data_IF_977634683411
#
_entry.id   IF_977634683411
#
_cell.length_a   1.000
_cell.length_b   1.000
_cell.length_c   1.000
_cell.angle_alpha   90.00
_cell.angle_beta   90.00
_cell.angle_gamma   90.00
#
_symmetry.space_group_name_H-M   'P 1'
#
loop_
_entity.id
_entity.type
_entity.pdbx_description
1 polymer ?
#
# COMPACT_ATOMS: atom_id res chain seq x y z
N UNK A 1 -10.37 -6.04 5.29
CA UNK A 1 -10.04 -5.10 4.20
C UNK A 1 -10.70 -4.35 3.46
N UNK A 2 -11.88 -5.00 2.73
CA UNK A 2 -12.99 -4.27 2.37
C UNK A 2 -13.68 -3.42 2.89
N UNK A 3 -14.29 -3.94 4.02
CA UNK A 3 -15.33 -3.47 4.92
C UNK A 3 -14.88 -1.57 5.44
N UNK A 4 -13.00 -1.64 5.69
CA UNK A 4 -12.56 -0.40 6.03
C UNK A 4 -12.75 0.25 5.07
N UNK A 5 -12.81 0.27 4.00
CA UNK A 5 -12.28 1.18 2.60
C UNK A 5 -13.83 1.92 2.32
N UNK A 6 -15.15 1.65 2.89
CA UNK A 6 -16.42 2.33 2.89
C UNK A 6 -17.00 2.86 1.42
N UNK A 7 -16.79 1.33 0.31
CA UNK A 7 -17.25 1.34 -0.83
C UNK A 7 -18.69 1.59 -1.18
N UNK A 8 -19.02 2.24 -1.51
CA UNK A 8 -20.56 2.51 -2.32
C UNK A 8 -21.14 2.18 -3.30
N UNK A 9 -21.97 2.13 -3.34
CA UNK A 9 -23.11 1.22 -4.51
C UNK A 9 -22.73 1.77 -5.78
N UNK A 10 -22.04 2.66 -5.73
CA UNK A 10 -21.63 3.53 -7.50
C UNK A 10 -19.51 3.66 -7.65
N UNK A 11 -19.17 3.02 -6.40
CA UNK A 11 -17.53 3.24 -6.48
C UNK A 11 -17.24 2.55 -7.68
N UNK A 12 -15.82 2.88 -8.26
CA UNK A 12 -15.31 2.06 -9.46
C UNK A 12 -14.18 1.49 -8.62
N UNK A 13 -14.13 0.40 -8.31
CA UNK A 13 -13.13 -0.49 -7.74
C UNK A 13 -12.13 -1.21 -8.35
N UNK A 14 -10.92 -1.18 -8.23
CA UNK A 14 -10.04 -2.07 -8.93
C UNK A 14 -8.86 -2.97 -8.29
N UNK A 15 -8.99 -4.29 -8.30
CA UNK A 15 -8.04 -5.05 -7.93
C UNK A 15 -7.31 -5.19 -8.84
N UNK A 16 -5.93 -4.80 -8.80
CA UNK A 16 -4.93 -4.75 -9.38
C UNK A 16 -3.99 -5.79 -10.01
N UNK A 17 -4.59 -7.12 -8.94
CA UNK A 17 -3.63 -8.12 -9.41
C UNK A 17 -4.28 -9.27 -8.39
N UNK A 18 -5.48 -9.07 -9.20
CA UNK A 18 -6.41 -10.53 -8.79
C UNK A 18 -5.81 -11.75 -8.26
N UNK A 19 -5.29 -12.20 -8.52
CA UNK A 19 -5.00 -13.83 -8.63
C UNK A 19 -5.80 -14.87 -8.78
N UNK A 20 -5.98 -15.30 -7.33
CA UNK A 20 -7.33 -16.46 -6.89
C UNK A 20 -8.51 -15.83 -6.87
N UNK A 21 -9.06 -14.45 -6.89
CA UNK A 21 -10.02 -13.54 -6.59
C UNK A 21 -10.57 -13.20 -5.28
N UNK A 22 -9.15 -13.55 -3.93
CA UNK A 22 -9.72 -13.30 -2.47
C UNK A 22 -10.45 -12.17 -2.30
N UNK A 23 -9.92 -10.36 -3.19
CA UNK A 23 -10.49 -9.22 -2.84
C UNK A 23 -11.38 -9.27 -3.86
N UNK A 24 -11.52 -9.57 -5.11
CA UNK A 24 -12.11 -9.14 -6.40
C UNK A 24 -13.44 -9.77 -6.13
N UNK A 25 -13.81 -11.09 -5.39
CA UNK A 25 -14.83 -11.98 -5.64
C UNK A 25 -15.84 -11.30 -4.51
N UNK A 26 -15.01 -10.97 -3.43
CA UNK A 26 -15.49 -10.06 -2.01
C UNK A 26 -15.82 -8.55 -2.00
N UNK A 27 -15.48 -8.19 -3.11
CA UNK A 27 -16.16 -6.73 -3.28
C UNK A 27 -18.09 -6.90 -3.31
N UNK A 28 -18.27 -6.07 -2.97
CA UNK A 28 -19.64 -5.90 -2.91
C UNK A 28 -20.21 -5.97 -4.12
N UNK A 29 -21.69 -6.68 -4.49
CA UNK A 29 -22.15 -6.52 -5.49
C UNK A 29 -22.59 -5.14 -6.19
N UNK A 30 -22.72 -4.64 -5.75
CA UNK A 30 -23.48 -3.09 -6.32
C UNK A 30 -22.26 -2.07 -6.42
N UNK A 31 -21.00 -2.47 -6.50
CA UNK A 31 -19.99 -1.40 -6.64
C UNK A 31 -19.60 -1.42 -8.52
N UNK A 32 -19.31 -0.94 -8.94
CA UNK A 32 -18.35 -1.42 -10.40
C UNK A 32 -17.08 -1.68 -10.49
N UNK A 33 -16.91 -2.89 -10.37
CA UNK A 33 -16.04 -3.97 -10.01
C UNK A 33 -14.59 -4.35 -11.48
N UNK A 34 -13.65 -4.19 -11.08
CA UNK A 34 -12.81 -3.80 -12.52
C UNK A 34 -11.67 -4.82 -11.64
N UNK A 35 -10.98 -5.77 -12.59
CA UNK A 35 -9.46 -6.09 -12.45
C UNK A 35 -8.48 -6.74 -13.41
N UNK A 36 -6.75 -6.53 -12.76
CA UNK A 36 -5.83 -6.89 -13.74
C UNK A 36 -5.64 -8.14 -13.04
N UNK A 37 -4.77 -9.09 -14.06
CA UNK A 37 -4.62 -10.80 -13.24
C UNK A 37 -3.59 -10.75 -15.32
N UNK A 38 -2.30 -10.64 -15.09
CA UNK A 38 -1.16 -11.35 -15.71
C UNK A 38 -1.43 -12.02 -16.63
N UNK A 39 -1.32 -13.34 -15.76
CA UNK A 39 -2.03 -14.85 -16.58
C UNK A 39 -3.36 -14.52 -17.16
N UNK A 40 -3.98 -13.55 -17.06
CA UNK A 40 -5.36 -13.80 -18.11
C UNK A 40 -4.94 -12.28 -19.00
N UNK A 41 -3.81 -11.88 -19.44
CA UNK A 41 -3.25 -11.14 -20.40
C UNK A 41 -3.89 -9.75 -20.15
N UNK A 42 -4.01 -9.03 -18.92
CA UNK A 42 -4.84 -8.03 -18.28
C UNK A 42 -3.87 -7.24 -17.45
N UNK A 43 -2.50 -6.85 -17.85
CA UNK A 43 -1.51 -6.35 -16.99
C UNK A 43 -1.79 -4.95 -16.61
N UNK A 44 -1.66 -4.51 -15.04
CA UNK A 44 -2.12 -3.54 -14.38
C UNK A 44 -1.57 -2.54 -15.23
N UNK A 45 -0.32 -2.08 -16.03
CA UNK A 45 0.36 -1.26 -16.34
C UNK A 45 -0.04 -1.07 -17.80
N UNK A 46 -1.42 -1.38 -18.01
CA UNK A 46 -2.13 -1.20 -19.39
C UNK A 46 -3.28 -0.42 -18.84
N UNK A 47 -3.78 -0.71 -18.23
CA UNK A 47 -4.99 -0.37 -17.44
C UNK A 47 -4.41 1.75 -17.05
N UNK A 48 -5.50 1.99 -17.49
CA UNK A 48 -5.21 3.71 -17.88
C UNK A 48 -6.58 4.36 -16.94
N UNK A 49 -7.74 3.76 -16.69
CA UNK A 49 -9.11 4.67 -16.29
C UNK A 49 -8.88 4.93 -15.13
N UNK A 50 -9.59 5.64 -14.58
CA UNK A 50 -9.63 6.75 -13.47
C UNK A 50 -10.85 5.58 -12.62
N UNK A 51 -10.10 5.12 -11.26
CA UNK A 51 -11.48 4.39 -10.23
C UNK A 51 -11.25 4.89 -8.99
N UNK A 52 -12.27 4.97 -8.40
CA UNK A 52 -12.35 5.66 -7.08
C UNK A 52 -11.47 4.97 -5.53
N UNK A 53 -11.27 3.06 -6.10
CA UNK A 53 -10.23 2.80 -5.28
C UNK A 53 -9.50 1.63 -5.56
N UNK A 54 -8.51 1.74 -5.77
CA UNK A 54 -7.58 -0.09 -5.67
C UNK A 54 -7.62 -0.64 -4.32
N UNK A 55 -7.52 -1.94 -4.52
CA UNK A 55 -7.43 -2.82 -3.26
C UNK A 55 -6.83 -3.83 -3.43
N UNK A 56 -5.87 -4.45 -2.83
CA UNK A 56 -5.19 -5.73 -3.26
C UNK A 56 -4.02 -5.67 -2.68
N UNK A 57 -3.06 -7.07 -3.06
CA UNK A 57 -1.90 -7.33 -2.41
C UNK A 57 -1.12 -7.08 -3.40
N UNK A 58 -0.14 -6.03 -3.80
CA UNK A 58 0.63 -5.70 -4.84
C UNK A 58 1.74 -6.24 -4.91
N UNK A 59 2.64 -6.80 -5.90
CA UNK A 59 3.64 -7.57 -5.91
C UNK A 59 4.66 -6.96 -5.71
N UNK A 60 5.45 -7.04 -4.49
CA UNK A 60 6.47 -6.09 -3.44
C UNK A 60 7.71 -6.05 -4.81
N UNK A 61 8.09 -6.78 -5.88
CA UNK A 61 9.22 -6.55 -6.62
C UNK A 61 9.11 -5.96 -7.47
N UNK A 62 7.43 -5.37 -7.78
CA UNK A 62 7.76 -4.21 -8.44
C UNK A 62 7.09 -2.88 -8.11
N UNK A 63 7.23 -2.85 -6.64
CA UNK A 63 6.76 -1.87 -5.94
C UNK A 63 6.63 -0.51 -6.46
N UNK A 64 8.10 -0.21 -6.54
CA UNK A 64 8.08 1.24 -7.29
C UNK A 64 7.40 1.77 -8.39
N UNK A 65 7.47 0.95 -9.58
CA UNK A 65 6.40 1.41 -10.48
C UNK A 65 4.73 0.89 -10.23
N UNK A 66 4.93 -0.07 -9.62
CA UNK A 66 3.40 -0.18 -9.08
C UNK A 66 2.49 1.13 -8.26
N UNK A 67 3.02 1.70 -7.42
CA UNK A 67 2.60 2.82 -6.79
C UNK A 67 2.68 3.98 -7.52
N UNK A 68 3.68 3.50 -8.47
CA UNK A 68 3.53 5.25 -9.55
C UNK A 68 2.54 5.21 -10.31
N UNK A 69 2.44 4.19 -11.10
CA UNK A 69 0.68 4.08 -11.79
C UNK A 69 -0.02 3.72 -10.97
N UNK A 70 -0.43 3.22 -9.47
CA UNK A 70 -1.50 3.36 -8.82
C UNK A 70 -1.98 5.04 -8.57
N UNK A 71 -0.61 5.84 -8.09
CA UNK A 71 -1.00 7.36 -7.81
C UNK A 71 -1.54 7.42 -8.88
N UNK A 72 -1.37 7.03 -10.42
CA UNK A 72 -2.03 7.91 -11.44
C UNK A 72 -3.56 8.11 -11.94
N UNK A 73 -3.93 6.93 -11.72
CA UNK A 73 -5.17 6.13 -11.88
C UNK A 73 -6.58 6.46 -10.86
N UNK A 74 -5.54 6.45 -9.53
CA UNK A 74 -6.68 6.91 -8.33
C UNK A 74 -6.41 8.05 -7.09
N UNK A 75 -7.40 8.65 -6.53
CA UNK A 75 -6.70 9.20 -5.59
C UNK A 75 -7.24 8.37 -3.72
N UNK A 76 -7.10 7.06 -3.87
CA UNK A 76 -7.69 6.13 -3.13
C UNK A 76 -7.08 4.70 -3.56
N UNK A 77 -5.69 4.13 -2.18
CA UNK A 77 -6.01 2.29 -2.37
C UNK A 77 -5.60 1.87 -1.07
N UNK A 78 -5.92 0.94 -1.13
CA UNK A 78 -5.96 0.26 0.49
C UNK A 78 -4.64 -1.21 -0.10
N UNK A 79 -4.24 -1.05 0.62
CA UNK A 79 -3.23 -2.38 0.04
C UNK A 79 -2.32 -3.38 1.73
N UNK A 80 -2.76 -4.71 1.56
CA UNK A 80 -1.85 -5.49 2.18
C UNK A 80 0.03 -5.44 2.18
N UNK A 81 0.66 -5.14 3.21
CA UNK A 81 1.98 -4.69 3.55
C UNK A 81 2.37 -5.95 4.38
N UNK A 82 3.31 -6.57 4.38
CA UNK A 82 4.08 -7.31 4.57
C UNK A 82 4.99 -5.89 5.63
N UNK A 83 5.60 -6.44 6.87
CA UNK A 83 6.18 -5.40 7.73
C UNK A 83 7.42 -5.36 7.14
N UNK A 84 8.31 -5.88 6.31
CA UNK A 84 9.33 -5.91 5.72
C UNK A 84 9.18 -4.88 4.70
N UNK A 85 7.45 -4.95 4.21
CA UNK A 85 7.74 -3.44 2.88
C UNK A 85 6.85 -2.41 3.24
N UNK A 86 6.73 -2.32 4.45
CA UNK A 86 6.11 -1.34 4.94
C UNK A 86 7.28 -0.31 6.14
N UNK A 87 8.08 0.15 4.71
CA UNK A 87 9.20 0.63 5.15
C UNK A 87 9.15 2.15 4.96
N UNK A 88 9.80 2.97 5.96
CA UNK A 88 9.91 4.66 5.54
C UNK A 88 10.20 4.82 4.30
N UNK A 89 11.20 4.34 3.45
CA UNK A 89 11.48 5.17 2.04
C UNK A 89 10.30 4.80 1.17
N UNK A 90 9.39 3.55 1.16
CA UNK A 90 8.55 3.52 0.42
C UNK A 90 7.32 4.29 0.82
N UNK A 91 7.07 4.32 2.39
CA UNK A 91 5.90 5.56 2.82
C UNK A 91 6.36 7.18 2.58
N UNK A 92 7.15 7.58 2.69
CA UNK A 92 7.77 8.89 2.20
C UNK A 92 7.67 8.95 0.73
N UNK A 93 7.76 7.98 0.09
CA UNK A 93 7.68 8.54 -1.31
C UNK A 93 5.99 8.62 -1.90
N UNK A 94 5.09 7.90 -1.22
CA UNK A 94 3.30 8.26 -1.68
C UNK A 94 3.28 9.53 -0.46
N UNK A 95 3.92 9.87 0.29
CA UNK A 95 3.91 10.97 0.86
C UNK A 95 3.87 12.27 0.45
N UNK A 96 4.78 12.37 -0.21
CA UNK A 96 6.25 13.20 -0.91
C UNK A 96 4.79 13.71 -2.79
N UNK A 97 4.12 12.61 -2.51
CA UNK A 97 3.05 12.84 -3.92
C UNK A 97 1.59 13.12 -3.45
N UNK A 98 1.81 13.68 -2.32
CA UNK A 98 0.66 14.18 -1.65
C UNK A 98 -0.68 13.45 -1.28
N UNK A 99 -0.16 12.00 -0.75
CA UNK A 99 -1.08 11.34 0.04
C UNK A 99 -0.63 10.73 1.63
N UNK A 100 -1.49 11.06 2.33
CA UNK A 100 -1.52 10.58 3.40
C UNK A 100 -2.42 8.83 3.75
N UNK A 101 -1.43 8.62 5.12
CA UNK A 101 -1.69 7.64 5.39
C UNK A 101 -3.14 7.58 6.37
N UNK A 102 -4.43 7.02 6.16
CA UNK A 102 -5.86 7.80 6.77
C UNK A 102 -5.95 6.83 7.83
N UNK A 103 -5.67 5.21 7.55
CA UNK A 103 -5.84 4.00 8.61
C UNK A 103 -4.75 2.50 8.28
N UNK A 104 -4.55 2.44 9.28
CA UNK A 104 -2.99 1.33 9.40
C UNK A 104 -4.54 0.47 10.49
N UNK A 105 -4.45 -0.99 9.58
CA UNK A 105 -4.44 -2.04 10.88
C UNK A 105 -3.74 -3.01 10.68
N UNK A 106 -3.21 -4.00 11.79
CA UNK A 106 -2.18 -4.64 12.19
C UNK A 106 -3.21 -5.89 12.12
N UNK A 107 -2.30 -7.16 11.25
CA UNK A 107 -3.11 -8.06 11.26
C UNK A 107 -2.16 -9.24 11.00
N UNK A 108 -2.46 -10.71 12.05
CA UNK A 108 -1.56 -11.97 11.75
C UNK A 108 -2.10 -12.80 10.57
N UNK A 109 -1.65 -13.16 9.48
CA UNK A 109 -1.87 -14.25 8.50
C UNK A 109 -1.11 -15.40 9.37
N UNK A 110 -2.09 -16.54 8.95
CA UNK A 110 -2.31 -17.83 10.01
C UNK A 110 -0.82 -18.30 9.18
N UNK A 111 -0.49 -18.43 7.58
CA UNK A 111 0.30 -19.08 7.11
C UNK A 111 1.55 -18.37 6.99
N UNK A 112 1.29 -16.54 6.96
CA UNK A 112 2.35 -16.08 7.00
C UNK A 112 3.47 -15.66 8.08
N UNK A 113 4.54 -15.98 8.18
CA UNK A 113 5.24 -15.45 9.77
C UNK A 113 6.09 -14.19 10.05
N UNK A 114 5.06 -13.40 9.71
CA UNK A 114 5.29 -12.10 10.10
C UNK A 114 3.99 -11.11 9.83
N UNK A 115 3.91 -10.06 10.78
CA UNK A 115 3.06 -9.41 10.55
C UNK A 115 2.57 -8.40 9.61
N UNK A 116 1.53 -8.51 8.92
CA UNK A 116 0.63 -7.30 7.67
C UNK A 116 0.30 -6.33 8.32
N UNK A 117 0.57 -5.10 7.45
CA UNK A 117 -0.47 -4.21 8.07
C UNK A 117 -2.14 -3.86 6.71
N UNK A 118 -3.14 -3.83 7.09
CA UNK A 118 -3.78 -3.12 6.11
C UNK A 118 -3.66 -1.53 6.42
N UNK A 119 -3.43 -1.00 5.03
CA UNK A 119 -2.55 0.66 4.74
C UNK A 119 -4.05 1.37 3.98
N UNK A 120 -4.08 2.32 4.06
CA UNK A 120 -5.71 2.78 3.43
C UNK A 120 -4.72 4.10 3.37
N UNK A 121 -4.44 4.29 1.81
CA UNK A 121 -3.72 5.77 1.43
C UNK A 121 -4.80 6.99 0.72
N UNK A 122 -5.17 7.94 0.80
CA UNK A 122 -5.74 8.96 0.52
C UNK A 122 -5.08 10.12 0.23
N UNK A 123 -5.37 10.61 -1.10
CA UNK A 123 -4.59 12.15 -1.56
C UNK A 123 -5.30 13.37 -0.86
N UNK A 124 -4.26 14.30 -0.71
CA UNK A 124 -4.71 15.12 0.03
C UNK A 124 -5.28 14.83 1.66
N UNK A 125 -5.04 14.08 2.49
CA UNK A 125 -5.19 14.19 3.60
C UNK A 125 -4.33 13.80 4.88
N UNK A 126 -4.21 14.50 5.76
CA UNK A 126 -3.24 14.48 7.13
C UNK A 126 -2.91 13.03 7.22
N UNK A 127 -2.01 12.46 6.74
CA UNK A 127 -0.95 11.22 7.46
C UNK A 127 -1.60 11.00 8.97
N UNK A 128 -1.56 9.77 9.18
CA UNK A 128 -1.95 9.88 11.02
C UNK A 128 -0.32 9.09 11.14
N UNK A 129 0.09 9.00 10.60
CA UNK A 129 1.79 9.01 10.69
C UNK A 129 2.81 9.78 10.47
N UNK A 130 3.77 10.34 11.06
CA UNK A 130 5.28 11.07 10.47
C UNK A 130 6.15 10.09 10.10
N UNK A 131 6.41 10.60 8.71
CA UNK A 131 8.23 9.62 8.81
C UNK A 131 9.48 10.71 8.49
N UNK A 132 10.33 10.34 9.63
CA UNK A 132 10.92 11.37 10.22
C UNK A 132 12.33 11.12 9.09
N UNK A 133 12.78 12.12 8.98
CA UNK A 133 14.56 12.00 7.98
C UNK A 133 15.07 10.67 8.86
N UNK A 134 15.76 10.13 8.08
CA UNK A 134 16.95 9.30 8.74
C UNK A 134 17.75 9.96 9.97
N UNK A 135 17.82 9.47 11.11
CA UNK A 135 17.81 9.89 11.99
C UNK A 135 19.40 9.07 12.81
N UNK A 136 20.52 9.46 13.05
CA UNK A 136 21.39 8.84 13.10
C UNK A 136 21.56 8.67 14.90
N UNK A 137 21.36 7.23 15.24
CA UNK A 137 21.21 6.96 16.61
C UNK A 137 22.38 7.53 17.65
N UNK A 138 23.36 8.46 16.94
CA UNK A 138 24.16 9.02 17.95
C UNK A 138 23.80 10.62 18.26
N UNK A 139 23.05 11.45 17.59
CA UNK A 139 22.12 12.19 17.86
C UNK A 139 21.25 12.18 18.70
N UNK A 140 20.53 11.00 18.81
CA UNK A 140 19.91 10.53 19.66
C UNK A 140 20.35 10.29 21.30
N UNK A 141 21.68 9.50 21.16
CA UNK A 141 22.04 9.36 22.44
C UNK A 141 23.26 10.46 22.66
N UNK A 142 23.50 12.06 21.96
CA UNK A 142 24.65 12.78 22.11
C UNK A 142 25.93 11.97 22.09
N UNK A 143 26.24 11.07 21.05
CA UNK A 143 27.78 10.05 21.10
C UNK A 143 27.98 9.44 22.18
N UNK A 144 26.78 9.00 23.18
CA UNK A 144 27.30 7.43 23.87
C UNK A 144 27.54 6.16 23.51
N UNK A 145 26.66 6.31 22.36
CA UNK A 145 26.58 4.83 21.52
C UNK A 145 28.15 4.69 21.32
N UNK A 146 28.51 3.28 21.73
CA UNK A 146 29.44 3.19 21.14
C UNK A 146 29.50 2.28 19.24
N UNK A 147 29.47 3.47 18.29
CA UNK A 147 29.71 2.62 17.01
C UNK A 147 30.35 1.30 17.09
N UNK A 148 29.71 0.22 17.00
CA UNK A 148 29.95 -0.77 16.82
C UNK A 148 30.92 -0.52 15.52
N UNK A 149 32.46 -1.12 15.83
CA UNK A 149 32.78 -1.12 14.24
C UNK A 149 32.46 -1.92 13.67
N UNK A 150 32.02 -1.49 12.03
CA UNK A 150 31.52 -2.11 10.98
C UNK A 150 33.04 -3.08 10.77
N UNK A 151 33.36 -4.26 10.90
CA UNK A 151 34.62 -5.22 10.59
C UNK A 151 34.50 -4.61 9.08
N UNK A 152 35.65 -4.93 9.12
CA UNK A 152 36.69 -5.02 7.33
C UNK A 152 35.85 -5.84 7.28
#
# INVERSE_FOLDING_TARGET
MIKLCKITNSSKVLDPSKGGGVFYDNLPTNCIKNYCEITENKDFFDYNDNVDLIIGNPPYSLWDKWIEHTMKITDKFCYILGCFNFTDARVRKILNNGFGITKIHLLKIDWWYSPSYIVIFEKDKKSIISVEPKVILCDICNGRCKRGRAGK
#
